data_IF_566579631874
#
_entry.id   IF_566579631874
#
_cell.length_a   1.000
_cell.length_b   1.000
_cell.length_c   1.000
_cell.angle_alpha   90.00
_cell.angle_beta   90.00
_cell.angle_gamma   90.00
#
_symmetry.space_group_name_H-M   'P 1'
#
loop_
_entity.id
_entity.type
_entity.pdbx_description
1 polymer ?
#
# COMPACT_ATOMS: atom_id res chain seq x y z
N UNK A 1 -17.74 15.03 24.92
CA UNK A 1 -16.42 15.58 25.07
C UNK A 1 -15.83 14.12 24.06
N UNK A 2 -15.42 14.42 23.10
CA UNK A 2 -15.04 13.38 22.02
C UNK A 2 -15.07 11.53 22.13
N UNK A 3 -15.22 11.13 21.83
CA UNK A 3 -15.22 9.40 21.46
C UNK A 3 -14.81 9.52 19.57
N UNK A 4 -13.80 9.94 19.18
CA UNK A 4 -14.00 9.89 17.46
C UNK A 4 -13.64 8.74 17.15
N UNK A 5 -14.73 7.62 16.79
CA UNK A 5 -14.19 6.32 16.61
C UNK A 5 -14.02 6.66 15.24
N UNK A 6 -12.52 6.54 15.24
CA UNK A 6 -11.66 5.96 14.03
C UNK A 6 -12.33 4.84 13.55
N UNK A 7 -13.46 4.41 13.20
CA UNK A 7 -13.92 3.56 11.94
C UNK A 7 -12.75 3.95 10.68
N UNK A 8 -11.91 3.74 10.67
CA UNK A 8 -10.54 3.54 9.95
C UNK A 8 -11.51 2.57 8.89
N UNK A 9 -12.75 2.26 7.63
CA UNK A 9 -12.79 1.47 7.40
C UNK A 9 -11.44 1.21 6.62
N UNK A 10 -10.24 0.32 6.84
CA UNK A 10 -9.67 -0.52 6.04
C UNK A 10 -10.24 -1.32 4.56
N UNK A 11 -10.53 -0.61 4.05
CA UNK A 11 -11.06 -0.96 2.69
C UNK A 11 -9.99 -1.86 1.91
N UNK A 12 -10.51 -3.00 1.53
CA UNK A 12 -9.58 -3.74 1.13
C UNK A 12 -9.71 -3.11 -0.42
N UNK A 13 -8.35 -2.98 -0.55
CA UNK A 13 -7.92 -2.50 -2.22
C UNK A 13 -7.35 -3.67 -2.82
N UNK A 14 -7.50 -3.86 -4.21
CA UNK A 14 -7.68 -4.40 -4.96
C UNK A 14 -6.64 -4.28 -6.02
N UNK A 15 -6.04 -4.89 -6.68
CA UNK A 15 -4.94 -4.98 -7.45
C UNK A 15 -4.92 -3.51 -8.46
N UNK A 16 -6.16 -3.36 -9.22
CA UNK A 16 -6.45 -2.59 -10.08
C UNK A 16 -6.33 -0.90 -9.24
N UNK A 17 -6.60 -1.07 -8.32
CA UNK A 17 -6.92 -0.03 -7.21
C UNK A 17 -5.40 0.52 -6.45
N UNK A 18 -4.90 -0.51 -5.79
CA UNK A 18 -3.59 -0.67 -5.47
C UNK A 18 -2.24 0.01 -6.65
N UNK A 19 -2.73 -0.35 -7.88
CA UNK A 19 -1.75 0.20 -8.95
C UNK A 19 -2.37 1.43 -9.10
N UNK A 20 -3.58 1.89 -8.88
CA UNK A 20 -3.24 3.35 -8.85
C UNK A 20 -2.74 4.41 -8.13
N UNK A 21 -2.74 3.82 -6.81
CA UNK A 21 -2.53 4.42 -5.32
C UNK A 21 -0.94 4.75 -5.35
N UNK A 22 -0.40 3.26 -5.99
CA UNK A 22 1.05 3.36 -5.79
C UNK A 22 1.96 3.48 -7.02
N UNK A 23 1.30 3.67 -7.94
CA UNK A 23 1.51 3.73 -9.56
C UNK A 23 2.71 2.79 -9.65
N UNK A 24 2.49 1.68 -9.03
CA UNK A 24 3.79 0.60 -9.17
C UNK A 24 3.42 -0.12 -9.74
N UNK A 25 3.81 -1.35 -10.97
CA UNK A 25 3.23 -2.56 -11.67
C UNK A 25 3.27 -3.62 -10.66
N UNK A 26 2.35 -4.73 -11.20
CA UNK A 26 2.40 -6.19 -10.93
C UNK A 26 4.02 -6.75 -10.51
N UNK A 27 5.13 -6.48 -11.75
CA UNK A 27 6.19 -7.20 -11.43
C UNK A 27 7.12 -6.56 -10.34
N UNK A 28 7.17 -4.75 -10.05
CA UNK A 28 7.41 -3.64 -8.73
C UNK A 28 6.97 -5.05 -7.66
N UNK A 29 6.09 -4.60 -7.59
CA UNK A 29 5.20 -4.94 -6.13
C UNK A 29 5.88 -6.05 -5.51
N UNK A 30 5.76 -7.15 -6.53
CA UNK A 30 6.27 -8.38 -6.34
C UNK A 30 7.91 -8.28 -5.87
N UNK A 31 8.46 -7.63 -6.59
CA UNK A 31 9.89 -7.14 -5.81
C UNK A 31 10.38 -7.04 -5.18
N UNK A 32 9.28 -5.75 -4.54
CA UNK A 32 9.30 -5.51 -3.13
C UNK A 32 8.89 -5.47 -2.50
N UNK A 33 7.68 -6.84 -2.56
CA UNK A 33 7.47 -7.91 -1.70
C UNK A 33 8.25 -8.44 -0.63
N UNK A 34 9.45 -9.18 -2.11
CA UNK A 34 10.31 -10.10 -1.32
C UNK A 34 11.42 -9.61 -0.66
N UNK A 35 11.65 -7.89 -1.19
CA UNK A 35 12.57 -7.40 -0.25
C UNK A 35 12.20 -6.84 1.25
N UNK A 36 10.97 -7.17 1.12
CA UNK A 36 10.10 -6.80 3.10
C UNK A 36 9.73 -5.37 2.58
N UNK A 37 9.84 -4.67 1.13
CA UNK A 37 9.37 -3.29 1.70
C UNK A 37 8.23 -2.93 0.57
N UNK A 38 7.15 -3.84 0.90
CA UNK A 38 5.77 -4.04 0.21
C UNK A 38 5.19 -4.41 1.50
N UNK A 39 3.87 -3.92 1.89
CA UNK A 39 2.40 -4.45 2.18
C UNK A 39 2.33 -5.80 2.09
N UNK A 40 2.30 -6.73 3.10
CA UNK A 40 1.71 -8.23 2.98
C UNK A 40 0.45 -8.53 1.64
N UNK A 41 0.19 -8.93 1.15
CA UNK A 41 -0.79 -9.40 0.48
C UNK A 41 -2.14 -10.48 1.31
N UNK A 42 -3.08 -10.32 1.60
CA UNK A 42 -4.00 -10.94 2.07
C UNK A 42 -5.25 -11.22 1.27
N UNK A 43 -5.56 -12.49 1.63
CA UNK A 43 -6.62 -13.18 0.52
C UNK A 43 -7.96 -13.26 1.15
N UNK A 44 -8.83 -12.28 0.75
CA UNK A 44 -9.74 -11.85 0.70
C UNK A 44 -10.75 -13.13 1.34
N UNK A 45 -10.42 -14.48 0.22
CA UNK A 45 -11.70 -15.41 0.58
C UNK A 45 -10.84 -16.38 0.50
N UNK A 46 -10.95 -17.67 1.10
CA UNK A 46 -10.34 -19.29 1.74
C UNK A 46 -9.67 -20.02 0.25
N UNK A 47 -10.70 -19.78 -0.77
CA UNK A 47 -10.98 -20.70 -1.96
C UNK A 47 -10.76 -19.50 -3.23
N UNK A 48 -9.96 -18.08 -3.31
CA UNK A 48 -10.43 -17.29 -4.40
C UNK A 48 -9.32 -17.05 -4.54
N UNK A 49 -8.21 -16.34 -5.91
CA UNK A 49 -7.18 -16.06 -5.95
C UNK A 49 -7.35 -14.46 -5.65
N UNK A 50 -8.77 -13.70 -4.92
CA UNK A 50 -8.78 -12.88 -5.03
C UNK A 50 -8.14 -11.91 -3.71
N UNK A 51 -7.13 -12.03 -4.21
CA UNK A 51 -6.29 -11.19 -3.40
C UNK A 51 -6.33 -9.34 -3.07
N UNK A 52 -5.99 -8.86 -1.66
CA UNK A 52 -5.91 -7.83 -1.67
C UNK A 52 -5.27 -7.47 -0.58
N UNK A 53 -4.91 -5.82 -0.19
CA UNK A 53 -4.14 -5.18 0.23
C UNK A 53 -5.25 -4.18 1.35
N UNK A 54 -4.87 -4.08 2.91
CA UNK A 54 -5.69 -2.76 3.30
C UNK A 54 -5.11 -1.19 3.13
N UNK A 55 -5.99 -0.56 2.90
CA UNK A 55 -6.01 0.88 2.40
C UNK A 55 -5.12 1.44 3.48
N UNK A 56 -5.15 1.31 4.72
CA UNK A 56 -4.40 1.94 5.65
C UNK A 56 -2.42 1.38 5.73
N UNK A 57 -2.41 -0.11 5.03
CA UNK A 57 -1.09 -0.46 5.27
C UNK A 57 0.02 0.38 3.65
N UNK A 58 -1.45 0.61 3.07
CA UNK A 58 -0.96 1.10 1.60
C UNK A 58 -0.47 2.46 1.80
N UNK A 59 -0.89 3.36 2.30
CA UNK A 59 -1.06 4.51 2.86
C UNK A 59 -0.13 4.83 3.58
N UNK A 60 0.14 4.39 4.87
CA UNK A 60 1.21 4.16 5.83
C UNK A 60 2.68 3.91 4.53
N UNK A 61 2.35 2.90 4.00
CA UNK A 61 3.94 2.37 3.05
C UNK A 61 4.15 3.88 2.56
N UNK A 62 2.99 4.32 1.42
CA UNK A 62 3.64 5.75 0.87
C UNK A 62 3.59 6.60 1.53
N UNK A 63 3.67 6.43 2.80
CA UNK A 63 4.11 7.70 3.84
C UNK A 63 5.26 7.36 3.90
N UNK A 64 5.58 6.00 4.62
CA UNK A 64 6.71 5.55 4.96
C UNK A 64 8.18 5.93 4.00
N UNK A 65 7.79 5.85 2.89
CA UNK A 65 8.67 6.51 1.07
C UNK A 65 8.46 8.16 1.62
N UNK A 66 9.67 8.44 1.83
CA UNK A 66 10.23 9.99 1.59
C UNK A 66 9.29 10.13 0.27
N UNK A 67 8.91 11.53 -0.25
CA UNK A 67 8.62 12.08 -0.95
C UNK A 67 10.81 11.56 -1.33
N UNK A 68 10.83 11.30 -3.37
CA UNK A 68 12.39 11.63 -3.48
C UNK A 68 12.32 12.89 -3.20
N UNK A 69 13.39 13.37 -2.24
CA UNK A 69 13.34 14.72 -2.20
C UNK A 69 14.67 15.17 -3.35
N UNK A 70 13.76 15.50 -4.88
CA UNK A 70 14.59 15.81 -6.20
C UNK A 70 15.78 16.33 -5.31
N UNK A 71 16.85 16.19 -5.86
CA UNK A 71 17.82 16.63 -5.26
C UNK A 71 18.08 17.74 -4.89
N UNK A 72 18.04 18.37 -3.62
CA UNK A 72 19.01 19.74 -3.49
C UNK A 72 20.14 19.50 -4.02
N UNK A 73 20.43 20.23 -5.51
CA UNK A 73 21.39 20.41 -6.03
C UNK A 73 22.30 21.41 -5.26
N UNK A 74 23.07 21.33 -4.54
CA UNK A 74 23.48 22.34 -3.37
C UNK A 74 25.69 21.97 -4.28
N UNK A 75 25.58 23.24 -4.86
CA UNK A 75 27.19 23.39 -5.10
C UNK A 75 27.46 22.87 -6.53
#
# INVERSE_FOLDING_TARGET
MTSNTKTTQDRIVREPERKQLTAIGRTTAWQLERRGLFPKRRHLYPHSAAMGWLLSELNEWIASRKPVNGGAVHD
#
